data_IF_376565185599
#
_entry.id   IF_376565185599
#
_cell.length_a   1.000
_cell.length_b   1.000
_cell.length_c   1.000
_cell.angle_alpha   90.00
_cell.angle_beta   90.00
_cell.angle_gamma   90.00
#
_symmetry.space_group_name_H-M   'P 1'
#
loop_
_entity.id
_entity.type
_entity.pdbx_description
1 polymer ?
#
# COMPACT_ATOMS: atom_id res chain seq x y z
N UNK A 1 15.90 15.91 -57.84
CA UNK A 1 16.82 16.25 -57.64
C UNK A 1 17.64 15.90 -56.30
N UNK A 2 19.04 15.62 -56.29
CA UNK A 2 19.91 15.54 -55.15
C UNK A 2 19.39 16.42 -53.80
N UNK A 3 19.39 16.94 -54.14
CA UNK A 3 18.69 18.64 -52.83
C UNK A 3 17.60 17.79 -52.29
N UNK A 4 16.66 17.58 -52.41
CA UNK A 4 15.08 17.08 -52.28
C UNK A 4 15.50 15.71 -51.27
N UNK A 5 16.02 14.66 -52.48
CA UNK A 5 16.55 13.55 -51.50
C UNK A 5 17.15 13.66 -50.35
N UNK A 6 17.71 14.52 -50.32
CA UNK A 6 18.87 14.81 -48.84
C UNK A 6 18.22 15.42 -48.01
N UNK A 7 17.17 16.39 -48.69
CA UNK A 7 16.06 16.94 -47.42
C UNK A 7 15.26 15.96 -47.04
N UNK A 8 14.90 14.86 -47.84
CA UNK A 8 14.21 13.90 -47.30
C UNK A 8 14.78 12.89 -45.85
N UNK A 9 15.75 12.70 -46.34
CA UNK A 9 17.26 11.92 -46.05
C UNK A 9 16.98 12.66 -44.26
N UNK A 10 17.41 13.64 -44.33
CA UNK A 10 17.38 14.73 -42.94
C UNK A 10 15.87 14.49 -42.19
N UNK A 11 14.90 14.43 -43.10
CA UNK A 11 13.63 14.90 -42.18
C UNK A 11 13.26 13.17 -41.61
N UNK A 12 13.91 12.05 -42.14
CA UNK A 12 13.22 10.46 -41.75
C UNK A 12 14.53 10.52 -40.32
N UNK A 13 15.84 11.09 -40.57
CA UNK A 13 16.69 10.95 -39.44
C UNK A 13 16.27 11.82 -38.12
N UNK A 14 15.62 12.53 -38.42
CA UNK A 14 15.01 13.73 -37.35
C UNK A 14 14.03 13.57 -36.73
N UNK A 15 13.03 12.29 -36.83
CA UNK A 15 11.69 11.56 -36.78
C UNK A 15 11.77 10.14 -35.61
N UNK A 16 13.47 10.39 -35.70
CA UNK A 16 13.44 9.63 -34.22
C UNK A 16 13.03 10.19 -33.20
N UNK A 17 11.67 10.04 -32.65
CA UNK A 17 11.06 10.55 -31.56
C UNK A 17 11.80 9.04 -30.34
N UNK A 18 12.44 9.86 -29.75
CA UNK A 18 13.41 9.58 -28.38
C UNK A 18 11.96 9.36 -27.76
N UNK A 19 11.64 7.84 -28.01
CA UNK A 19 10.39 8.03 -26.96
C UNK A 19 11.51 7.39 -25.62
N UNK A 20 11.42 8.58 -24.88
CA UNK A 20 12.13 8.70 -23.65
C UNK A 20 11.31 7.76 -22.58
N UNK A 21 11.24 6.95 -22.71
CA UNK A 21 10.67 5.99 -21.58
C UNK A 21 11.07 6.21 -20.27
N UNK A 22 10.49 6.46 -19.52
CA UNK A 22 11.21 6.67 -18.22
C UNK A 22 12.03 4.96 -17.82
N UNK A 23 12.71 4.74 -18.31
CA UNK A 23 14.11 3.86 -17.67
C UNK A 23 14.42 3.48 -16.46
N UNK A 24 13.05 2.64 -16.11
CA UNK A 24 13.42 2.15 -14.77
C UNK A 24 14.67 0.77 -14.71
N UNK A 25 15.68 1.17 -14.91
CA UNK A 25 16.75 0.60 -14.88
C UNK A 25 16.80 -0.73 -14.72
N UNK A 26 16.28 -1.52 -13.69
CA UNK A 26 16.16 -2.42 -12.87
C UNK A 26 14.97 -3.30 -13.24
N UNK A 27 13.83 -2.58 -14.67
CA UNK A 27 13.08 -3.12 -15.19
C UNK A 27 13.84 -3.99 -16.54
N UNK A 28 15.01 -3.56 -16.93
CA UNK A 28 15.50 -4.20 -17.74
C UNK A 28 16.59 -5.74 -17.17
N UNK A 29 16.45 -5.99 -16.43
CA UNK A 29 17.04 -6.92 -15.99
C UNK A 29 16.53 -8.43 -15.53
N UNK A 30 15.09 -8.64 -16.35
CA UNK A 30 14.51 -10.23 -16.39
C UNK A 30 15.88 -10.88 -16.97
N UNK A 31 16.66 -11.07 -17.32
CA UNK A 31 17.97 -11.63 -17.61
C UNK A 31 18.56 -12.12 -16.92
N UNK A 32 18.81 -11.77 -15.54
CA UNK A 32 19.60 -11.86 -14.62
C UNK A 32 19.67 -13.16 -13.22
N UNK A 33 18.25 -13.75 -13.20
CA UNK A 33 18.43 -14.68 -12.54
C UNK A 33 18.08 -14.04 -11.14
N UNK A 34 18.28 -12.71 -10.95
CA UNK A 34 17.83 -12.59 -9.19
C UNK A 34 16.46 -13.08 -8.75
N UNK A 35 16.86 -13.66 -7.30
CA UNK A 35 15.36 -13.44 -6.92
C UNK A 35 14.55 -12.58 -6.72
N UNK A 36 13.34 -12.74 -6.55
CA UNK A 36 11.98 -12.14 -6.27
C UNK A 36 12.62 -10.55 -5.87
N UNK A 37 13.29 -11.38 -4.30
CA UNK A 37 13.70 -10.30 -3.10
C UNK A 37 14.80 -9.58 -3.46
N UNK A 38 15.52 -9.47 -3.92
CA UNK A 38 16.70 -9.19 -4.92
C UNK A 38 16.24 -7.89 -5.74
N UNK A 39 15.38 -8.18 -6.84
CA UNK A 39 14.60 -7.49 -7.43
C UNK A 39 13.80 -5.94 -7.32
N UNK A 40 13.00 -6.74 -6.26
CA UNK A 40 12.71 -5.87 -5.32
C UNK A 40 12.94 -4.64 -4.81
N UNK A 41 14.33 -5.31 -4.09
CA UNK A 41 15.12 -4.62 -3.60
C UNK A 41 15.65 -3.56 -4.66
N UNK A 42 16.19 -3.45 -5.55
CA UNK A 42 16.64 -2.65 -6.82
C UNK A 42 15.84 -1.83 -6.85
N UNK A 43 13.76 -2.37 -6.76
CA UNK A 43 12.84 -1.65 -7.36
C UNK A 43 12.81 -0.54 -6.17
N UNK A 44 12.82 -0.46 -5.04
CA UNK A 44 12.60 0.26 -3.96
C UNK A 44 13.76 1.74 -4.41
N UNK A 45 14.88 0.97 -5.06
CA UNK A 45 15.60 2.45 -4.92
C UNK A 45 15.55 3.10 -5.64
N UNK A 46 15.32 2.37 -7.53
CA UNK A 46 15.04 3.18 -8.66
C UNK A 46 14.03 3.76 -8.87
N UNK A 47 12.50 3.25 -8.38
CA UNK A 47 11.37 4.12 -8.00
C UNK A 47 10.95 4.69 -6.47
N UNK A 48 12.57 5.39 -6.49
CA UNK A 48 12.59 6.43 -5.17
C UNK A 48 11.53 6.01 -3.93
N UNK A 49 11.32 5.28 -3.86
CA UNK A 49 10.25 4.96 -2.57
C UNK A 49 10.45 5.34 -1.35
N UNK A 50 12.35 5.29 -0.72
CA UNK A 50 12.73 5.71 -0.03
C UNK A 50 12.57 7.32 0.15
N UNK A 51 12.15 8.15 -0.53
CA UNK A 51 12.10 9.46 -0.73
C UNK A 51 10.86 10.07 0.35
N UNK A 52 9.72 9.35 0.32
CA UNK A 52 8.59 9.38 0.99
C UNK A 52 9.15 8.20 2.47
N UNK A 53 9.24 7.13 2.36
CA UNK A 53 9.02 6.40 3.09
C UNK A 53 10.61 6.02 3.93
N UNK A 54 10.67 6.05 5.29
CA UNK A 54 11.92 6.27 6.02
C UNK A 54 12.61 4.84 6.05
N UNK A 55 13.75 4.94 5.57
CA UNK A 55 14.90 4.01 5.35
C UNK A 55 16.32 4.18 6.32
N UNK A 56 16.44 5.41 6.80
CA UNK A 56 17.50 5.57 7.43
C UNK A 56 17.74 6.63 8.72
N UNK A 57 16.35 6.77 9.24
CA UNK A 57 15.92 7.76 10.71
C UNK A 57 16.89 9.25 10.69
N UNK A 58 16.90 9.60 9.79
CA UNK A 58 17.72 11.40 9.56
C UNK A 58 16.49 12.27 9.64
N UNK A 59 15.54 11.43 9.06
CA UNK A 59 14.44 12.76 8.61
C UNK A 59 12.97 11.83 8.50
N UNK A 60 12.05 13.12 9.16
CA UNK A 60 10.98 12.56 9.44
C UNK A 60 9.82 12.65 8.35
N UNK A 61 9.62 11.34 7.90
CA UNK A 61 8.91 11.13 6.53
C UNK A 61 7.50 11.17 6.41
N UNK A 62 6.55 10.98 5.42
CA UNK A 62 5.15 11.48 5.74
C UNK A 62 4.97 10.05 5.83
N UNK A 63 5.73 8.60 4.72
CA UNK A 63 4.67 7.66 4.55
C UNK A 63 5.01 6.65 5.34
N UNK A 64 4.48 5.44 5.95
CA UNK A 64 4.93 4.81 6.81
C UNK A 64 6.16 3.84 6.78
N UNK A 65 6.49 3.22 7.89
CA UNK A 65 7.62 2.48 7.48
C UNK A 65 7.69 1.21 7.17
N UNK A 66 8.39 0.71 6.22
CA UNK A 66 8.54 -0.15 4.79
C UNK A 66 9.06 -1.30 5.54
N UNK A 67 10.19 -1.25 6.78
CA UNK A 67 10.79 -2.31 7.35
C UNK A 67 9.79 -3.36 8.17
N UNK A 68 8.47 -2.68 8.64
CA UNK A 68 8.02 -3.91 8.78
C UNK A 68 6.03 -3.84 8.80
N UNK A 69 5.93 -3.70 7.56
CA UNK A 69 4.97 -3.53 5.99
C UNK A 69 4.36 -4.99 6.14
N UNK A 70 5.84 -5.64 6.13
CA UNK A 70 4.92 -7.40 5.58
C UNK A 70 4.55 -8.17 6.87
N UNK A 71 4.50 -7.33 8.23
CA UNK A 71 3.68 -8.09 9.07
C UNK A 71 2.66 -7.49 9.43
N UNK A 72 2.37 -6.26 9.60
CA UNK A 72 1.20 -5.51 9.91
C UNK A 72 0.12 -5.50 8.75
N UNK A 73 0.37 -5.41 7.41
CA UNK A 73 -0.43 -5.48 5.96
C UNK A 73 -0.41 -6.80 5.29
N UNK A 74 -1.22 -7.51 5.13
CA UNK A 74 -1.62 -8.71 4.02
C UNK A 74 -0.59 -8.32 3.00
N UNK A 75 0.05 -9.63 2.40
CA UNK A 75 0.52 -9.29 1.26
C UNK A 75 0.08 -8.98 0.11
N UNK A 76 -1.14 -9.49 0.01
CA UNK A 76 -2.35 -8.68 -1.19
C UNK A 76 -2.26 -7.56 -1.26
N UNK A 77 -2.94 -7.13 -0.05
CA UNK A 77 -3.11 -5.61 0.26
C UNK A 77 -2.22 -4.78 -0.27
N UNK A 78 -0.94 -5.26 -0.07
CA UNK A 78 0.62 -4.48 -0.37
C UNK A 78 0.60 -4.94 -2.01
N UNK A 79 0.61 -5.67 -2.12
CA UNK A 79 0.59 -5.77 -3.65
C UNK A 79 -0.50 -4.93 -4.59
N UNK A 80 -1.93 -4.80 -4.04
CA UNK A 80 -2.85 -4.40 -5.17
C UNK A 80 -2.76 -2.63 -4.65
N UNK A 81 -2.29 -2.84 -3.69
CA UNK A 81 -1.77 -0.81 -3.23
C UNK A 81 -0.74 0.12 -3.76
N UNK A 82 0.40 -1.12 -4.57
CA UNK A 82 1.14 -0.57 -5.33
C UNK A 82 0.98 -0.52 -6.54
N UNK A 83 -0.01 -1.99 -7.05
CA UNK A 83 -0.45 -1.46 -8.82
C UNK A 83 -1.53 -0.40 -8.37
N UNK A 84 -2.44 -0.03 -8.21
CA UNK A 84 -3.45 0.75 -7.57
C UNK A 84 -3.61 1.95 -6.61
N UNK A 85 -2.53 3.04 -6.12
CA UNK A 85 -2.84 3.42 -4.84
C UNK A 85 -4.11 4.54 -4.64
N UNK A 86 -4.32 4.91 -5.61
CA UNK A 86 -5.67 5.93 -5.75
C UNK A 86 -7.17 5.10 -5.77
N UNK A 87 -6.90 4.08 -6.24
CA UNK A 87 -7.92 3.47 -6.08
C UNK A 87 -8.27 2.55 -5.02
N UNK A 88 -7.21 2.10 -4.36
CA UNK A 88 -7.32 1.27 -3.29
C UNK A 88 -7.68 2.74 -1.71
N UNK A 89 -7.08 3.48 -2.21
CA UNK A 89 -7.38 4.93 -1.09
C UNK A 89 -7.06 6.18 -1.81
N UNK A 90 -8.51 6.68 -2.01
CA UNK A 90 -8.42 7.81 -2.84
C UNK A 90 -8.18 9.34 -2.21
N UNK A 91 -7.73 9.20 -1.16
CA UNK A 91 -7.14 10.13 -0.20
C UNK A 91 -5.62 9.81 -0.15
N UNK A 92 -5.06 8.96 -0.40
CA UNK A 92 -3.28 9.04 -0.67
C UNK A 92 -2.70 9.62 -1.78
N UNK A 93 -1.44 10.13 -0.84
CA UNK A 93 -0.31 10.92 -1.54
C UNK A 93 0.67 10.16 -2.29
N UNK A 94 0.70 8.74 -2.23
CA UNK A 94 1.39 7.68 -2.86
C UNK A 94 1.27 7.84 -4.22
N UNK A 95 1.78 8.05 -5.50
CA UNK A 95 1.97 8.31 -6.31
C UNK A 95 1.85 6.89 -7.13
N UNK A 96 0.97 6.75 -8.60
CA UNK A 96 1.14 5.55 -9.22
C UNK A 96 2.56 5.50 -10.22
N UNK A 97 3.30 4.82 -9.60
CA UNK A 97 4.41 4.98 -10.21
C UNK A 97 4.57 3.30 -11.19
N UNK A 98 3.68 2.56 -11.47
CA UNK A 98 3.19 1.76 -12.48
C UNK A 98 2.61 2.01 -13.68
N UNK A 99 1.83 3.27 -13.24
CA UNK A 99 0.73 3.48 -14.17
C UNK A 99 0.89 2.92 -16.05
N UNK A 100 2.06 3.42 -16.18
CA UNK A 100 2.45 3.49 -17.70
C UNK A 100 2.95 2.02 -18.00
N UNK A 101 3.00 0.86 -17.41
CA UNK A 101 3.44 -0.34 -17.66
C UNK A 101 2.43 -0.98 -17.85
N UNK A 102 2.40 -1.50 -19.19
CA UNK A 102 1.68 -3.01 -19.10
C UNK A 102 1.19 -4.07 -17.97
N UNK A 103 -0.21 -4.41 -18.19
CA UNK A 103 -0.53 -5.39 -17.03
C UNK A 103 0.50 -6.27 -16.24
N UNK A 104 0.68 -7.51 -17.31
CA UNK A 104 2.37 -8.44 -16.70
C UNK A 104 2.77 -7.70 -16.27
N UNK A 105 3.90 -6.77 -17.09
CA UNK A 105 4.60 -5.96 -16.33
C UNK A 105 4.96 -5.37 -15.02
N UNK A 106 3.48 -4.95 -14.60
CA UNK A 106 2.97 -4.46 -13.36
C UNK A 106 2.77 -5.10 -12.06
N UNK A 107 2.23 -6.58 -13.09
CA UNK A 107 2.03 -7.41 -12.08
C UNK A 107 3.08 -8.07 -11.31
N UNK A 108 3.99 -8.29 -12.27
CA UNK A 108 5.62 -8.78 -12.28
C UNK A 108 6.51 -7.85 -11.22
N UNK A 109 6.64 -6.65 -11.62
CA UNK A 109 6.86 -5.42 -10.53
C UNK A 109 6.61 -5.16 -8.96
N UNK A 110 5.12 -5.51 -9.23
CA UNK A 110 4.20 -5.37 -7.81
C UNK A 110 4.47 -6.59 -6.71
N UNK A 111 5.08 -8.15 -7.89
CA UNK A 111 5.37 -9.15 -6.69
C UNK A 111 6.49 -8.82 -6.04
N UNK A 112 7.70 -8.64 -7.01
CA UNK A 112 8.96 -8.44 -6.62
C UNK A 112 9.12 -7.60 -5.18
N UNK A 113 7.96 -6.47 -5.90
CA UNK A 113 8.33 -5.10 -4.57
C UNK A 113 7.63 -5.82 -3.46
N UNK A 114 6.62 -6.50 -3.08
CA UNK A 114 5.32 -6.75 -2.25
C UNK A 114 6.68 -8.22 -1.62
N UNK A 115 7.41 -9.26 -2.37
CA UNK A 115 8.25 -10.12 -1.95
C UNK A 115 9.35 -9.50 -0.93
N UNK A 116 9.93 -8.44 -1.78
CA UNK A 116 11.02 -7.55 -1.32
C UNK A 116 10.72 -6.94 0.16
N UNK A 117 9.54 -6.23 0.12
CA UNK A 117 8.81 -6.38 1.54
C UNK A 117 8.09 -6.50 2.59
N UNK A 118 7.99 -7.86 2.24
CA UNK A 118 7.82 -8.50 3.48
C UNK A 118 8.52 -9.31 4.00
N UNK A 119 9.57 -9.82 2.95
CA UNK A 119 11.13 -9.76 3.77
C UNK A 119 11.86 -9.10 4.51
N UNK A 120 11.54 -8.10 4.38
CA UNK A 120 11.92 -7.15 5.98
C UNK A 120 11.73 -7.07 7.04
N UNK A 121 10.27 -7.70 6.88
CA UNK A 121 9.48 -7.91 8.30
C UNK A 121 10.19 -9.13 9.39
N UNK A 122 10.18 -8.28 10.85
CA UNK A 122 10.46 -9.62 11.82
C UNK A 122 9.61 -10.49 12.07
N UNK A 123 8.37 -9.98 11.55
CA UNK A 123 7.39 -11.18 11.72
C UNK A 123 7.35 -11.46 10.60
N UNK A 124 5.88 -12.57 10.26
CA UNK A 124 4.80 -13.03 9.50
C UNK A 124 3.93 -12.38 9.44
N UNK A 125 3.20 -12.19 8.60
CA UNK A 125 1.35 -11.47 8.83
C UNK A 125 0.93 -12.72 9.29
N UNK A 126 0.18 -12.20 10.18
CA UNK A 126 -0.75 -13.06 10.46
C UNK A 126 -2.49 -12.74 10.30
N UNK A 127 -3.22 -13.43 9.09
CA UNK A 127 -4.36 -13.32 9.06
C UNK A 127 -5.19 -13.45 10.43
N UNK A 128 -6.27 -11.93 9.90
CA UNK A 128 -7.48 -11.72 11.63
C UNK A 128 -8.28 -12.72 11.73
N UNK A 129 -8.65 -13.33 13.10
CA UNK A 129 -9.89 -13.83 13.59
C UNK A 129 -10.27 -13.51 14.56
N UNK A 130 -11.22 -13.00 14.72
CA UNK A 130 -11.95 -11.94 15.81
C UNK A 130 -13.14 -13.12 16.82
N UNK A 131 -12.34 -13.52 18.02
CA UNK A 131 -13.38 -14.03 18.93
C UNK A 131 -14.72 -13.18 19.17
N UNK A 132 -15.76 -13.76 19.07
CA UNK A 132 -17.11 -13.37 19.09
C UNK A 132 -17.40 -11.96 20.58
N UNK A 133 -16.66 -12.65 21.87
CA UNK A 133 -16.66 -11.44 22.59
C UNK A 133 -15.55 -10.58 22.29
N UNK A 134 -15.10 -10.28 21.77
CA UNK A 134 -14.18 -9.07 21.16
C UNK A 134 -14.55 -8.18 20.35
N UNK A 135 -15.45 -9.37 19.33
CA UNK A 135 -16.39 -8.34 18.81
C UNK A 135 -17.54 -7.72 19.09
N UNK A 136 -18.48 -8.34 20.10
CA UNK A 136 -19.32 -7.64 20.85
C UNK A 136 -19.17 -6.45 21.95
N UNK A 137 -17.64 -6.50 22.60
CA UNK A 137 -17.40 -5.31 23.66
C UNK A 137 -16.66 -4.58 22.24
N UNK A 138 -16.22 -4.81 21.65
CA UNK A 138 -15.77 -3.65 20.30
C UNK A 138 -16.37 -2.82 19.45
N UNK A 139 -17.84 -2.93 19.35
CA UNK A 139 -18.73 -3.03 18.50
C UNK A 139 -19.06 -1.42 19.74
N UNK A 140 -19.47 -2.00 20.91
CA UNK A 140 -19.90 -0.98 22.22
C UNK A 140 -19.18 0.23 22.16
N UNK A 141 -17.82 -0.23 22.28
CA UNK A 141 -16.70 0.60 22.73
C UNK A 141 -16.23 1.64 21.40
N UNK A 142 -16.76 1.02 20.08
CA UNK A 142 -16.44 2.06 18.53
C UNK A 142 -17.69 2.78 18.87
N UNK A 143 -19.10 2.73 18.88
CA UNK A 143 -19.47 3.35 19.60
C UNK A 143 -19.69 4.72 20.58
N UNK A 144 -19.13 4.27 21.98
CA UNK A 144 -19.28 4.61 22.75
C UNK A 144 -18.13 5.76 22.90
N UNK A 145 -16.96 5.47 21.98
CA UNK A 145 -15.57 6.25 22.16
C UNK A 145 -15.86 7.36 20.86
N UNK A 146 -16.74 7.30 20.02
CA UNK A 146 -16.96 8.33 19.08
C UNK A 146 -16.35 8.30 17.76
N UNK A 147 -16.00 6.62 17.62
CA UNK A 147 -14.99 6.38 16.35
C UNK A 147 -16.55 6.34 15.00
N UNK A 148 -17.79 6.24 15.21
CA UNK A 148 -18.99 6.22 14.30
C UNK A 148 -18.79 7.94 14.08
N UNK A 149 -18.29 8.45 14.50
CA UNK A 149 -18.69 9.95 14.51
C UNK A 149 -17.76 9.76 12.95
N UNK A 150 -16.60 9.64 12.57
CA UNK A 150 -16.10 10.03 11.15
C UNK A 150 -15.77 8.56 10.65
N UNK A 151 -16.26 7.53 11.10
CA UNK A 151 -16.28 6.18 10.33
C UNK A 151 -17.70 5.25 10.39
N UNK A 152 -18.81 6.25 10.73
CA UNK A 152 -20.27 5.63 10.57
C UNK A 152 -21.34 6.35 9.91
N UNK A 153 -20.38 7.08 8.93
CA UNK A 153 -21.57 8.15 7.92
C UNK A 153 -20.84 7.68 6.41
N UNK A 154 -21.95 7.81 5.53
CA UNK A 154 -21.76 7.57 4.05
C UNK A 154 -20.57 8.82 3.73
N UNK A 155 -20.44 9.57 4.20
CA UNK A 155 -19.60 10.87 3.94
C UNK A 155 -17.98 10.64 4.79
N UNK A 156 -18.06 9.87 5.47
CA UNK A 156 -16.60 9.69 6.23
C UNK A 156 -15.89 8.43 5.74
N UNK A 157 -14.72 8.60 6.40
CA UNK A 157 -14.26 7.19 6.25
C UNK A 157 -14.12 5.44 6.39
N UNK A 158 -14.08 5.00 4.90
CA UNK A 158 -14.63 3.73 4.69
C UNK A 158 -13.86 2.56 5.11
N UNK A 159 -14.58 1.61 6.27
CA UNK A 159 -13.44 0.65 6.90
C UNK A 159 -14.17 -0.66 6.24
N UNK A 160 -14.70 -0.23 5.20
CA UNK A 160 -14.62 -2.16 4.69
C UNK A 160 -13.64 -2.90 4.00
N UNK A 161 -12.28 -1.92 3.49
CA UNK A 161 -10.74 -2.61 3.19
C UNK A 161 -9.99 -3.06 4.97
N UNK A 162 -10.80 -2.76 5.56
CA UNK A 162 -10.07 -2.87 7.06
C UNK A 162 -9.38 -4.66 7.18
N UNK A 163 -11.13 -5.38 7.09
CA UNK A 163 -10.56 -7.00 7.25
C UNK A 163 -9.61 -7.84 6.26
N UNK A 164 -9.28 -6.71 5.38
CA UNK A 164 -8.49 -7.43 4.11
C UNK A 164 -7.31 -6.94 4.15
N UNK A 165 -7.03 -5.72 4.95
CA UNK A 165 -5.57 -4.94 5.06
C UNK A 165 -4.87 -5.54 6.32
N UNK A 166 -5.68 -5.55 7.53
CA UNK A 166 -5.06 -6.02 8.88
C UNK A 166 -5.48 -7.11 9.65
N UNK A 167 -4.32 -7.57 9.95
CA UNK A 167 -4.74 -8.89 10.94
C UNK A 167 -4.77 -8.01 12.41
N UNK A 168 -5.40 -8.96 13.00
CA UNK A 168 -5.90 -8.73 14.60
C UNK A 168 -4.55 -7.77 15.29
N UNK A 169 -3.11 -8.44 15.47
CA UNK A 169 -2.26 -7.79 15.96
C UNK A 169 -2.00 -6.41 15.47
N UNK A 170 -1.74 -6.11 14.60
CA UNK A 170 -1.00 -5.14 13.80
C UNK A 170 -2.78 -4.09 13.25
N UNK A 171 -3.72 -4.49 13.60
CA UNK A 171 -4.52 -3.42 13.63
C UNK A 171 -4.88 -3.04 15.22
N UNK A 172 -4.87 -3.93 16.43
CA UNK A 172 -4.69 -3.26 17.32
C UNK A 172 -3.65 -2.55 17.82
N UNK A 173 -2.45 -2.38 17.14
CA UNK A 173 -0.87 -1.69 17.34
C UNK A 173 -1.27 -0.47 16.87
N UNK A 174 -2.13 -0.42 15.33
CA UNK A 174 -2.41 0.87 14.76
C UNK A 174 -3.41 1.73 15.70
N UNK A 175 -4.39 1.36 16.21
CA UNK A 175 -5.69 1.72 17.23
C UNK A 175 -5.05 2.00 18.51
N UNK A 176 -4.31 1.18 18.94
CA UNK A 176 -3.37 2.03 20.17
C UNK A 176 -2.65 3.32 19.83
N UNK A 177 -1.75 3.04 19.06
CA UNK A 177 -0.75 4.54 18.50
C UNK A 177 -0.45 4.46 17.18
N UNK A 178 -1.43 5.03 16.69
CA UNK A 178 -1.78 5.71 14.86
C UNK A 178 -0.47 5.89 14.47
N UNK A 179 0.19 7.23 14.76
CA UNK A 179 0.69 7.65 14.75
C UNK A 179 2.52 7.27 14.75
N UNK A 180 2.26 6.39 15.15
CA UNK A 180 4.14 5.21 15.18
C UNK A 180 3.81 4.50 14.44
N UNK A 181 2.82 3.92 13.69
CA UNK A 181 2.49 3.46 12.37
C UNK A 181 2.12 4.10 11.42
N UNK A 182 1.74 5.45 11.03
CA UNK A 182 1.99 6.01 10.16
C UNK A 182 1.66 7.60 10.75
N UNK A 183 2.93 8.10 10.68
CA UNK A 183 3.31 9.54 10.87
C UNK A 183 2.43 10.43 10.61
N UNK A 184 2.02 10.43 9.16
CA UNK A 184 0.90 11.27 9.03
C UNK A 184 -0.15 11.01 8.81
N UNK A 185 -0.64 10.40 9.69
CA UNK A 185 -2.21 9.98 10.03
C UNK A 185 -2.66 10.83 10.46
N UNK A 186 -4.11 10.97 9.51
CA UNK A 186 -5.13 12.27 10.36
C UNK A 186 -6.04 11.27 11.24
N UNK A 187 -5.99 10.09 11.57
CA UNK A 187 -6.50 9.48 12.43
C UNK A 187 -5.86 10.06 14.33
N UNK A 188 -6.97 10.91 14.87
CA UNK A 188 -6.21 11.32 16.28
C UNK A 188 -6.61 9.76 17.14
N UNK A 189 -5.03 10.10 18.36
CA UNK A 189 -4.96 9.30 18.89
C UNK A 189 -6.49 9.64 19.93
N UNK A 190 -7.09 8.22 20.26
CA UNK A 190 -7.82 8.00 20.93
C UNK A 190 -7.67 7.86 22.69
N UNK A 191 -6.58 8.02 22.88
CA UNK A 191 -6.02 7.23 24.26
C UNK A 191 -6.26 6.18 24.71
N UNK A 192 -6.85 4.85 23.88
CA UNK A 192 -6.93 3.56 23.84
C UNK A 192 -5.96 2.94 24.99
N UNK A 193 -7.05 2.20 26.15
CA UNK A 193 -5.60 0.82 26.22
C UNK A 193 -5.57 0.02 25.11
N UNK A 194 -4.66 -1.07 25.22
CA UNK A 194 -4.59 -2.37 24.73
C UNK A 194 -5.44 -3.32 24.61
N UNK A 195 -6.28 -3.21 25.56
CA UNK A 195 -7.31 -4.36 25.26
C UNK A 195 -8.81 -3.54 24.98
N UNK A 196 -8.82 -2.13 24.68
CA UNK A 196 -10.08 -1.73 24.40
C UNK A 196 -9.38 -1.57 22.37
N UNK A 197 -8.35 -1.21 22.12
CA UNK A 197 -7.69 -1.46 20.99
C UNK A 197 -8.23 -2.79 20.30
N UNK A 198 -7.76 -3.88 20.61
CA UNK A 198 -7.92 -5.19 20.85
C UNK A 198 -9.21 -5.45 20.66
N UNK A 199 -10.21 -4.95 21.09
CA UNK A 199 -12.06 -5.06 21.19
C UNK A 199 -12.26 -4.37 19.63
N UNK A 200 -12.02 -3.16 19.43
CA UNK A 200 -12.38 -2.41 18.49
C UNK A 200 -11.62 -3.11 17.27
N UNK A 201 -10.55 -3.65 16.96
CA UNK A 201 -10.19 -4.48 16.53
C UNK A 201 -10.67 -5.75 16.05
N UNK A 202 -11.42 -6.27 16.75
CA UNK A 202 -11.93 -7.34 16.98
C UNK A 202 -13.44 -7.71 16.01
N UNK A 203 -13.89 -6.24 16.24
CA UNK A 203 -15.01 -5.69 15.71
C UNK A 203 -15.10 -5.37 14.22
N UNK A 204 -13.89 -4.61 14.00
CA UNK A 204 -13.91 -4.31 12.32
C UNK A 204 -13.34 -5.08 11.21
N UNK A 205 -12.54 -6.29 12.10
CA UNK A 205 -12.20 -7.47 11.11
C UNK A 205 -13.09 -8.30 10.94
N UNK A 206 -13.97 -8.46 12.60
CA UNK A 206 -15.07 -9.57 12.58
C UNK A 206 -16.66 -9.03 11.48
N UNK A 207 -16.57 -7.70 10.82
CA UNK A 207 -17.44 -7.06 10.43
C UNK A 207 -17.36 -8.42 8.62
N UNK A 208 -16.33 -8.93 8.19
CA UNK A 208 -16.31 -9.36 6.67
C UNK A 208 -17.37 -10.16 7.02
N UNK A 209 -17.21 -11.19 8.17
CA UNK A 209 -18.73 -12.31 7.97
C UNK A 209 -20.37 -11.88 7.98
N UNK A 210 -20.37 -10.80 8.26
CA UNK A 210 -21.73 -10.63 8.99
C UNK A 210 -22.51 -9.19 8.20
N UNK A 211 -22.06 -9.62 7.21
CA UNK A 211 -22.62 -8.17 5.84
C UNK A 211 -22.58 -7.19 6.09
N UNK A 212 -21.10 -6.67 6.64
CA UNK A 212 -20.92 -5.47 6.49
C UNK A 212 -20.38 -5.12 5.13
N UNK A 213 -21.13 -4.48 4.34
CA UNK A 213 -20.73 -3.77 3.08
C UNK A 213 -19.55 -4.37 2.08
N UNK A 214 -19.83 -5.41 1.57
CA UNK A 214 -18.66 -5.99 -0.07
C UNK A 214 -19.37 -4.46 -0.77
N UNK A 215 -17.93 -3.85 -0.74
CA UNK A 215 -17.62 -2.61 -1.81
C UNK A 215 -17.05 -3.50 -2.83
N UNK A 216 -17.37 -3.76 -3.43
CA UNK A 216 -17.03 -4.47 -5.19
C UNK A 216 -16.02 -3.06 -5.47
N UNK A 217 -14.98 -3.33 -5.87
CA UNK A 217 -14.07 -1.95 -6.71
C UNK A 217 -15.20 -2.31 -7.94
N UNK A 218 -16.17 -1.86 -8.31
CA UNK A 218 -16.25 -0.87 -9.79
C UNK A 218 -14.71 -0.70 -10.96
N UNK A 219 -15.07 -1.50 -11.86
CA UNK A 219 -13.97 -1.92 -12.81
C UNK A 219 -13.68 -0.50 -13.61
#
# INVERSE_FOLDING_TARGET
>A
SLKILLLLIFVIIQSQEVLASPVVQGLRHERHGLAQVQQGRLLVGELLCVSCHPGTGLVKKMGPNLLDVGWRLDPSFIKEFIVNPMGMDPGTQMPNLLEDLPKAKRDEVADALTHFLVSLSPKEFVPGGAKEEEYAVGKKLFHKIGCAICHGSEQGVNLVHVPLKYGMESLTAFLFQPRNTRPSERMPDMNLTRDEARSIAGYLIGMEGRGGLRLKPEA
#
